data_IF_411858642606
#
_entry.id   IF_411858642606
#
_cell.length_a   1.000
_cell.length_b   1.000
_cell.length_c   1.000
_cell.angle_alpha   90.00
_cell.angle_beta   90.00
_cell.angle_gamma   90.00
#
_symmetry.space_group_name_H-M   'P 1'
#
loop_
_entity.id
_entity.type
_entity.pdbx_description
1 polymer ?
#
# COMPACT_ATOMS: atom_id res chain seq x y z
N UNK A 1 44.50 30.88 -8.94
CA UNK A 1 43.94 30.19 -8.41
C UNK A 1 42.13 30.25 -8.98
N UNK A 2 41.78 29.79 -9.29
CA UNK A 2 40.02 30.22 -9.76
C UNK A 2 39.56 29.44 -8.77
N UNK A 3 38.54 30.20 -7.60
CA UNK A 3 37.70 29.17 -6.61
C UNK A 3 36.30 28.89 -7.62
N UNK A 4 35.98 27.70 -7.85
CA UNK A 4 34.97 27.30 -8.59
C UNK A 4 34.13 26.81 -7.39
N UNK A 5 32.78 27.73 -7.06
CA UNK A 5 31.63 27.67 -6.06
C UNK A 5 31.20 26.48 -6.38
N UNK A 6 31.12 25.71 -7.46
CA UNK A 6 29.87 24.39 -7.88
C UNK A 6 30.35 23.04 -7.05
N UNK A 7 31.69 23.53 -6.66
CA UNK A 7 32.23 21.88 -5.61
C UNK A 7 31.98 22.09 -4.27
N UNK A 8 31.20 23.28 -3.73
CA UNK A 8 30.89 23.07 -2.47
C UNK A 8 29.81 22.25 -1.98
N UNK A 9 28.83 21.87 -3.10
CA UNK A 9 27.50 20.98 -2.80
C UNK A 9 27.76 19.30 -2.94
N UNK A 10 29.01 19.10 -3.75
CA UNK A 10 29.91 17.89 -4.53
C UNK A 10 29.21 16.83 -3.41
N UNK A 11 30.19 17.47 -1.96
CA UNK A 11 30.27 16.63 -0.82
C UNK A 11 28.85 16.32 0.15
N UNK A 12 28.23 17.30 -0.09
CA UNK A 12 27.25 17.15 1.05
C UNK A 12 25.62 15.92 -0.03
N UNK A 13 26.11 15.45 -1.07
CA UNK A 13 24.92 14.47 -1.75
C UNK A 13 26.51 12.84 -1.73
N UNK A 14 26.28 12.15 -0.66
CA UNK A 14 26.84 10.77 -0.94
C UNK A 14 26.71 10.20 -2.87
N UNK A 15 27.87 9.81 -3.46
CA UNK A 15 27.92 8.79 -4.62
C UNK A 15 26.09 7.64 -4.89
N UNK A 16 26.04 7.85 -5.58
CA UNK A 16 24.75 6.36 -5.67
C UNK A 16 26.02 4.99 -5.94
N UNK A 17 25.61 4.92 -4.29
CA UNK A 17 25.96 3.56 -4.08
C UNK A 17 25.32 2.11 -4.92
N UNK A 18 25.54 1.37 -5.49
CA UNK A 18 25.09 0.24 -6.10
C UNK A 18 24.45 -0.76 -5.13
N UNK A 19 25.09 -0.60 -3.95
CA UNK A 19 24.32 -1.55 -2.61
C UNK A 19 25.16 -0.86 -1.46
N UNK A 20 24.23 0.27 -0.58
CA UNK A 20 24.81 0.92 0.48
C UNK A 20 25.17 -0.47 1.98
N UNK A 21 23.95 -1.70 1.86
CA UNK A 21 24.12 -2.62 2.58
C UNK A 21 25.64 -3.48 2.75
N UNK A 22 26.58 -3.39 1.53
CA UNK A 22 27.59 -4.05 1.30
C UNK A 22 29.10 -2.81 1.52
N UNK A 23 28.46 -2.15 1.67
CA UNK A 23 29.75 -1.27 2.30
C UNK A 23 30.77 -1.37 3.75
N UNK A 24 29.92 -1.55 4.42
CA UNK A 24 30.43 -1.48 6.22
C UNK A 24 29.89 -3.55 6.49
N UNK A 25 29.43 -4.23 6.15
CA UNK A 25 29.09 -5.69 6.83
C UNK A 25 30.63 -6.24 6.21
N UNK A 26 30.41 -7.13 7.50
CA UNK A 26 31.73 -7.97 7.51
C UNK A 26 31.28 -9.24 6.20
N UNK A 27 32.20 -8.96 5.39
CA UNK A 27 31.97 -10.08 4.36
C UNK A 27 31.45 -11.07 4.55
N UNK A 28 32.20 -11.82 5.58
CA UNK A 28 31.84 -13.43 6.63
C UNK A 28 30.74 -13.36 7.41
N UNK A 29 29.81 -12.34 7.77
CA UNK A 29 28.68 -12.09 7.89
C UNK A 29 27.37 -12.01 7.04
N UNK A 30 27.86 -11.18 5.82
CA UNK A 30 27.34 -11.44 4.83
C UNK A 30 27.07 -12.65 3.78
N UNK A 31 28.64 -13.89 3.99
CA UNK A 31 28.20 -14.88 3.66
C UNK A 31 27.18 -16.05 4.39
N UNK A 32 27.74 -15.76 5.82
CA UNK A 32 26.75 -16.88 7.14
C UNK A 32 25.31 -16.69 6.32
N UNK A 33 24.88 -15.17 6.44
CA UNK A 33 23.30 -14.78 6.22
C UNK A 33 22.77 -15.17 5.37
N UNK A 34 23.71 -15.51 4.13
CA UNK A 34 23.26 -16.50 2.48
C UNK A 34 22.74 -17.61 3.06
N UNK A 35 23.93 -17.89 3.93
CA UNK A 35 24.37 -19.43 3.86
C UNK A 35 22.81 -20.01 4.59
N UNK A 36 22.15 -19.21 5.41
CA UNK A 36 21.06 -19.37 6.14
C UNK A 36 19.60 -18.76 5.55
N UNK A 37 19.50 -17.94 5.11
CA UNK A 37 18.65 -17.82 3.88
C UNK A 37 18.94 -18.68 2.68
N UNK A 38 19.41 -19.26 2.29
CA UNK A 38 19.52 -20.57 1.38
C UNK A 38 18.60 -21.62 1.72
N UNK A 39 19.04 -22.27 3.29
CA UNK A 39 18.58 -23.38 3.56
C UNK A 39 16.97 -22.74 4.20
N UNK A 40 17.13 -21.30 4.62
CA UNK A 40 15.26 -21.37 5.11
C UNK A 40 14.75 -21.42 3.48
N UNK A 41 15.33 -20.95 2.34
CA UNK A 41 14.53 -20.82 1.25
C UNK A 41 14.78 -22.25 0.44
N UNK A 42 15.07 -23.53 0.83
CA UNK A 42 14.93 -24.44 -0.01
C UNK A 42 13.54 -24.29 -0.13
N UNK A 43 12.91 -24.93 -1.26
CA UNK A 43 11.64 -25.19 -1.70
C UNK A 43 10.92 -26.33 -1.26
N UNK A 44 10.24 -25.49 0.52
CA UNK A 44 9.37 -26.05 0.71
C UNK A 44 7.83 -25.69 -0.29
N UNK A 45 6.88 -26.52 -0.45
CA UNK A 45 6.13 -26.12 -1.53
C UNK A 45 4.83 -24.76 -1.04
N UNK A 46 4.54 -24.18 -2.32
CA UNK A 46 3.82 -22.69 -2.00
C UNK A 46 3.11 -22.58 -0.42
N UNK A 47 3.47 -21.88 0.24
CA UNK A 47 2.89 -21.49 1.35
C UNK A 47 0.90 -21.19 1.61
N UNK A 48 0.41 -22.17 1.72
CA UNK A 48 -1.22 -22.47 2.27
C UNK A 48 -1.64 -20.84 2.00
N UNK A 49 -2.63 -20.59 1.27
CA UNK A 49 -2.86 -19.20 0.82
C UNK A 49 -3.66 -18.76 2.38
N UNK A 50 -3.51 -17.74 3.37
CA UNK A 50 -4.32 -17.56 4.40
C UNK A 50 -5.80 -17.66 4.00
N UNK A 51 -6.56 -18.39 4.69
CA UNK A 51 -8.00 -18.43 4.32
C UNK A 51 -8.32 -16.53 5.31
N UNK A 52 -9.24 -16.33 4.18
CA UNK A 52 -9.73 -15.02 4.99
C UNK A 52 -10.60 -14.80 6.50
N UNK A 53 -10.26 -14.17 7.18
CA UNK A 53 -10.41 -14.24 8.66
C UNK A 53 -11.31 -12.74 8.72
N UNK A 54 -12.47 -13.33 8.93
CA UNK A 54 -13.32 -11.98 9.68
C UNK A 54 -14.10 -11.40 8.37
N UNK A 55 -14.86 -10.07 8.58
CA UNK A 55 -15.78 -9.31 7.73
C UNK A 55 -14.92 -8.89 6.40
N UNK A 56 -14.10 -7.94 7.18
CA UNK A 56 -12.91 -7.20 6.34
C UNK A 56 -12.47 -8.27 5.33
N UNK A 57 -11.31 -9.68 5.63
CA UNK A 57 -10.83 -10.58 4.75
C UNK A 57 -11.75 -11.14 3.85
N UNK A 58 -13.14 -11.51 4.18
CA UNK A 58 -13.70 -11.89 3.09
C UNK A 58 -13.95 -11.35 2.17
N UNK A 59 -14.14 -9.74 2.18
CA UNK A 59 -14.52 -8.97 1.34
C UNK A 59 -13.13 -8.12 0.45
N UNK A 60 -12.04 -8.47 0.72
CA UNK A 60 -10.54 -8.25 0.85
C UNK A 60 -10.63 -9.68 -0.35
N UNK A 61 -10.60 -10.58 0.07
CA UNK A 61 -10.35 -12.24 -0.53
C UNK A 61 -11.46 -11.88 -1.98
N UNK A 62 -12.04 -11.48 -1.80
CA UNK A 62 -13.57 -11.48 -2.85
C UNK A 62 -13.70 -10.62 -3.86
N UNK A 63 -12.71 -9.18 -3.37
CA UNK A 63 -12.90 -8.75 -5.09
C UNK A 63 -11.58 -7.77 -4.95
N UNK A 64 -10.66 -7.79 -4.04
CA UNK A 64 -9.01 -7.78 -4.22
C UNK A 64 -7.86 -8.72 -4.11
N UNK A 65 -8.63 -10.26 -4.05
CA UNK A 65 -7.83 -11.30 -4.03
C UNK A 65 -7.14 -11.75 -5.72
N UNK A 66 -7.63 -13.03 -5.62
CA UNK A 66 -7.01 -13.44 -7.24
C UNK A 66 -7.09 -12.95 -8.79
N UNK A 67 -8.71 -12.74 -8.50
CA UNK A 67 -9.72 -12.01 -9.69
C UNK A 67 -9.99 -10.66 -9.08
N UNK A 68 -9.16 -9.59 -9.30
CA UNK A 68 -9.30 -8.02 -8.78
C UNK A 68 -10.85 -7.57 -9.44
N UNK A 69 -11.48 -6.99 -9.22
CA UNK A 69 -13.17 -6.04 -9.98
C UNK A 69 -12.86 -4.98 -9.52
N UNK A 70 -13.75 -4.07 -10.09
CA UNK A 70 -14.15 -2.88 -9.74
C UNK A 70 -15.14 -2.48 -9.14
N UNK A 71 -15.81 -3.90 -9.17
CA UNK A 71 -17.05 -3.88 -7.98
C UNK A 71 -16.64 -2.86 -7.05
N UNK A 72 -15.43 -3.09 -5.58
CA UNK A 72 -15.49 -2.06 -4.60
C UNK A 72 -16.10 -0.43 -5.01
N UNK A 73 -15.66 0.29 -6.32
CA UNK A 73 -15.53 1.69 -6.68
C UNK A 73 -16.85 1.61 -7.08
N UNK A 74 -17.84 0.84 -7.15
CA UNK A 74 -19.12 0.71 -7.49
C UNK A 74 -19.92 1.12 -6.01
N UNK A 75 -19.63 -0.79 -5.20
CA UNK A 75 -20.25 -0.34 -3.64
C UNK A 75 -20.11 0.98 -3.02
N UNK A 76 -18.99 1.88 -3.38
CA UNK A 76 -17.87 3.48 -2.58
C UNK A 76 -19.62 4.36 -3.27
N UNK A 77 -19.74 4.05 -4.60
CA UNK A 77 -20.68 5.24 -5.30
C UNK A 77 -21.95 4.90 -4.85
N UNK A 78 -22.30 3.79 -4.65
CA UNK A 78 -23.66 3.20 -4.36
C UNK A 78 -23.95 3.85 -3.11
N UNK A 79 -23.55 3.75 -1.81
CA UNK A 79 -23.01 3.83 -0.70
C UNK A 79 -23.36 5.52 -0.37
N UNK A 80 -22.36 6.64 -1.23
CA UNK A 80 -22.21 7.63 -1.23
C UNK A 80 -23.41 8.61 -1.80
N UNK A 81 -24.53 7.77 -2.86
CA UNK A 81 -25.40 8.25 -3.34
C UNK A 81 -26.75 7.80 -2.69
N UNK A 82 -27.10 6.88 -1.94
CA UNK A 82 -27.80 6.27 -1.21
C UNK A 82 -28.13 6.65 0.36
N UNK A 83 -26.56 7.36 0.83
CA UNK A 83 -26.41 8.24 1.60
C UNK A 83 -26.77 10.11 1.97
N UNK A 84 -26.23 9.93 0.57
CA UNK A 84 -26.83 11.56 0.30
C UNK A 84 -28.11 11.91 0.09
N UNK A 85 -28.61 10.59 -0.76
CA UNK A 85 -30.23 10.88 -0.65
C UNK A 85 -31.03 10.98 0.23
N UNK A 86 -30.85 10.22 1.11
CA UNK A 86 -31.02 9.53 2.64
C UNK A 86 -31.09 11.11 3.75
N UNK A 87 -29.74 11.74 3.70
CA UNK A 87 -30.21 12.82 4.41
C UNK A 87 -30.23 14.15 3.76
N UNK A 88 -30.70 14.10 2.22
CA UNK A 88 -31.22 15.34 1.78
C UNK A 88 -32.87 14.93 1.84
N UNK A 89 -33.00 13.45 1.70
CA UNK A 89 -34.88 13.65 2.12
C UNK A 89 -35.27 13.80 3.59
N UNK A 90 -34.33 13.34 4.46
CA UNK A 90 -34.46 13.94 6.17
C UNK A 90 -34.66 15.67 6.29
N UNK A 91 -33.58 16.09 5.96
CA UNK A 91 -33.31 17.48 6.21
C UNK A 91 -34.66 18.24 5.26
N UNK A 92 -34.32 18.03 3.91
CA UNK A 92 -34.81 18.89 2.67
C UNK A 92 -36.41 18.68 2.57
N UNK A 93 -36.04 17.72 1.76
CA UNK A 93 -37.62 16.80 0.60
C UNK A 93 -38.69 16.55 1.41
N UNK A 94 -38.52 15.98 2.82
CA UNK A 94 -39.62 15.59 4.08
C UNK A 94 -40.06 16.58 4.19
N UNK A 95 -40.25 17.98 4.39
CA UNK A 95 -40.41 19.23 4.70
C UNK A 95 -40.90 19.82 3.72
N UNK A 96 -40.96 19.77 2.51
CA UNK A 96 -41.16 20.47 1.09
C UNK A 96 -42.69 20.61 1.18
N UNK A 97 -43.83 19.81 1.18
CA UNK A 97 -45.07 19.63 1.39
C UNK A 97 -45.66 20.70 2.55
N UNK A 98 -44.72 20.89 3.38
CA UNK A 98 -45.57 21.86 4.54
C UNK A 98 -45.42 22.73 4.99
N UNK A 99 -44.05 23.06 4.45
CA UNK A 99 -43.62 25.07 3.95
C UNK A 99 -43.63 25.57 2.66
N UNK A 100 -43.83 26.69 2.75
CA UNK A 100 -43.45 27.48 1.65
C UNK A 100 -41.86 27.99 1.99
N UNK A 101 -41.04 27.88 0.30
CA UNK A 101 -40.27 28.06 0.51
C UNK A 101 -39.23 29.22 1.14
#
# INVERSE_FOLDING_TARGET
MSFVIRRAVSTLVPPKVANPAGLAAATNAVRMANIAKFYEKLPKGPAPERAPAGPLGWYQAKYFGKNPSAAPIWHVIFGLVAMGYSMEYYFHLRHHKNNAH
#
